data_IF_716905280266
#
_entry.id   IF_716905280266
#
_cell.length_a   1.000
_cell.length_b   1.000
_cell.length_c   1.000
_cell.angle_alpha   90.00
_cell.angle_beta   90.00
_cell.angle_gamma   90.00
#
_symmetry.space_group_name_H-M   'P 1'
#
loop_
_entity.id
_entity.type
_entity.pdbx_description
1 polymer ?
#
# COMPACT_ATOMS: atom_id res chain seq x y z
N UNK A 1 13.02 18.28 3.31
CA UNK A 1 13.24 17.58 4.67
C UNK A 1 14.01 16.22 4.31
N UNK A 2 15.40 15.89 5.11
CA UNK A 2 16.28 14.56 5.37
C UNK A 2 14.80 13.85 6.44
N UNK A 3 14.58 12.40 6.16
CA UNK A 3 13.96 11.99 6.60
C UNK A 3 14.51 11.21 7.77
N UNK A 4 13.94 11.14 9.20
CA UNK A 4 14.57 10.13 10.22
C UNK A 4 14.14 8.61 9.95
N UNK A 5 15.52 8.07 9.62
CA UNK A 5 15.45 6.58 9.30
C UNK A 5 15.27 5.84 10.40
N UNK A 6 14.40 4.98 10.67
CA UNK A 6 14.23 3.94 11.34
C UNK A 6 14.18 2.59 11.27
N UNK A 7 14.83 1.47 11.67
CA UNK A 7 14.72 0.26 11.70
C UNK A 7 13.64 -0.58 12.71
N UNK A 8 13.15 -1.27 12.17
CA UNK A 8 12.33 -2.28 12.60
C UNK A 8 12.34 -3.92 12.18
N UNK A 9 11.95 -5.31 13.56
CA UNK A 9 12.11 -6.41 12.89
C UNK A 9 11.11 -6.93 11.98
N UNK A 10 11.54 -7.91 11.04
CA UNK A 10 10.68 -8.32 10.10
C UNK A 10 11.25 -9.73 10.13
N UNK A 11 10.28 -11.16 9.79
CA UNK A 11 10.62 -12.34 9.85
C UNK A 11 11.97 -12.84 9.54
N UNK A 12 13.18 -13.18 10.55
CA UNK A 12 14.84 -13.63 10.01
C UNK A 12 15.49 -12.53 10.12
N UNK A 13 14.95 -11.18 10.12
CA UNK A 13 15.74 -10.13 9.97
C UNK A 13 15.25 -9.18 11.52
N UNK A 14 16.36 -8.89 12.74
CA UNK A 14 15.74 -7.93 13.46
C UNK A 14 15.70 -6.24 12.89
N UNK A 15 16.72 -6.39 11.93
CA UNK A 15 16.94 -4.74 11.35
C UNK A 15 16.41 -4.41 9.79
N UNK A 16 15.73 -5.60 9.26
CA UNK A 16 15.77 -5.76 7.86
C UNK A 16 14.42 -4.77 7.72
N UNK A 17 13.77 -4.43 8.35
CA UNK A 17 12.21 -3.72 8.34
C UNK A 17 12.96 -1.98 7.93
N UNK A 18 12.55 -0.92 7.32
CA UNK A 18 12.73 0.58 7.16
C UNK A 18 11.76 1.11 6.93
N UNK A 19 11.25 2.59 7.86
CA UNK A 19 11.02 3.17 7.73
C UNK A 19 11.34 4.93 7.74
N UNK A 20 10.94 5.47 6.46
CA UNK A 20 11.03 7.27 6.65
C UNK A 20 9.89 8.18 7.52
N UNK A 21 10.46 8.84 7.86
CA UNK A 21 9.57 9.83 8.86
C UNK A 21 9.95 11.01 8.25
N UNK A 22 8.70 11.67 8.03
CA UNK A 22 8.66 13.09 7.94
C UNK A 22 7.33 13.94 8.58
N UNK A 23 8.20 15.28 8.89
CA UNK A 23 6.70 15.42 9.62
C UNK A 23 7.14 16.16 10.85
N UNK A 24 6.45 17.01 11.65
CA UNK A 24 6.37 17.81 13.31
C UNK A 24 5.75 16.64 14.16
N UNK A 25 6.08 15.57 15.18
CA UNK A 25 5.61 15.31 15.88
C UNK A 25 4.17 15.82 17.05
N UNK A 26 4.22 16.92 16.42
CA UNK A 26 2.93 17.45 17.08
C UNK A 26 2.00 17.80 16.12
N UNK A 27 1.56 16.62 14.77
CA UNK A 27 0.69 16.64 13.52
C UNK A 27 -0.50 16.61 14.45
N UNK A 28 -1.77 17.07 14.15
CA UNK A 28 -2.86 16.01 14.29
C UNK A 28 -3.20 14.88 13.83
N UNK A 29 -2.23 14.60 12.11
CA UNK A 29 -2.77 13.65 11.59
C UNK A 29 -1.17 12.56 11.53
N UNK A 30 -1.39 11.31 11.71
CA UNK A 30 -0.52 10.21 11.70
C UNK A 30 -0.30 9.60 10.34
N UNK A 31 0.19 9.36 9.38
CA UNK A 31 -0.10 8.63 8.24
C UNK A 31 1.56 7.97 7.59
N UNK A 32 0.75 6.37 7.47
CA UNK A 32 1.80 5.19 7.27
C UNK A 32 1.23 5.20 5.92
N UNK A 33 2.04 5.09 4.69
CA UNK A 33 2.75 4.83 3.44
C UNK A 33 3.40 3.49 3.37
N UNK A 34 2.45 2.43 2.57
CA UNK A 34 3.00 1.25 2.51
C UNK A 34 3.01 0.72 0.68
N UNK A 35 3.75 0.78 0.47
CA UNK A 35 3.55 0.91 -1.60
C UNK A 35 3.88 -1.70 -1.78
N UNK A 36 3.32 -1.13 -2.55
CA UNK A 36 3.16 -2.97 -3.75
C UNK A 36 4.29 -3.06 -4.40
N UNK A 37 4.43 -4.16 -5.34
CA UNK A 37 5.01 -4.26 -6.52
C UNK A 37 4.60 -3.17 -7.31
N UNK A 38 6.02 -2.65 -7.89
CA UNK A 38 7.81 -2.66 -7.99
C UNK A 38 7.96 -1.64 -6.76
N UNK A 39 7.14 -0.95 -6.07
CA UNK A 39 7.64 0.15 -5.31
C UNK A 39 8.35 -0.24 -3.86
N UNK A 40 9.55 0.80 -3.70
CA UNK A 40 10.20 0.92 -2.51
C UNK A 40 9.59 1.87 -1.53
N UNK A 41 10.52 2.48 -1.09
CA UNK A 41 10.46 4.03 -0.41
C UNK A 41 10.21 5.19 -1.74
N UNK A 42 11.02 4.89 -2.06
CA UNK A 42 11.59 6.32 -3.20
C UNK A 42 10.33 6.95 -3.68
N UNK A 43 9.23 5.96 -4.35
CA UNK A 43 8.42 6.73 -4.95
C UNK A 43 7.42 7.64 -4.31
N UNK A 44 7.23 6.99 -3.17
CA UNK A 44 6.37 8.05 -1.89
C UNK A 44 6.71 9.23 -1.53
N UNK A 45 7.85 9.58 -1.51
CA UNK A 45 8.89 10.44 -0.92
C UNK A 45 8.15 12.14 -0.85
N UNK A 46 8.33 11.97 -2.32
CA UNK A 46 8.07 13.75 -2.66
C UNK A 46 6.32 13.70 -2.48
N UNK A 47 5.17 12.71 -2.32
CA UNK A 47 3.97 12.84 -1.58
C UNK A 47 4.18 13.10 -0.14
N UNK A 48 4.75 12.33 0.38
CA UNK A 48 5.28 11.91 1.83
C UNK A 48 5.38 13.28 2.22
N UNK A 49 6.69 13.92 2.32
CA UNK A 49 7.58 15.34 2.26
C UNK A 49 6.19 16.84 2.04
N UNK A 50 5.39 16.22 0.95
CA UNK A 50 4.31 17.59 0.64
C UNK A 50 3.06 17.70 1.99
N UNK A 51 2.91 16.37 2.28
CA UNK A 51 2.27 16.18 3.44
C UNK A 51 2.54 16.51 4.28
N UNK A 52 3.66 16.47 4.50
CA UNK A 52 4.87 16.89 6.03
C UNK A 52 4.95 18.52 5.74
N UNK A 53 5.01 18.89 5.26
CA UNK A 53 4.66 20.04 4.80
C UNK A 53 4.03 20.81 5.40
N UNK A 54 3.54 22.33 6.29
CA UNK A 54 3.08 22.85 6.68
C UNK A 54 2.48 23.97 5.32
N UNK A 55 1.00 23.98 4.85
CA UNK A 55 0.77 24.83 3.87
C UNK A 55 0.14 26.35 4.13
N UNK A 56 1.08 27.47 4.23
CA UNK A 56 -0.27 28.54 4.71
C UNK A 56 0.30 28.94 6.16
N UNK A 57 -0.88 29.64 6.63
CA UNK A 57 -1.48 30.43 7.94
C UNK A 57 -1.87 29.79 8.50
N UNK A 58 -3.18 29.48 7.49
CA UNK A 58 -4.67 28.29 7.63
C UNK A 58 -4.53 27.27 8.33
N UNK A 59 -4.14 26.97 9.43
CA UNK A 59 -4.32 25.67 10.55
C UNK A 59 -4.11 24.14 10.24
N UNK A 60 -3.65 24.43 8.87
CA UNK A 60 -3.11 22.70 8.01
C UNK A 60 -1.63 22.82 8.66
N UNK A 61 -1.95 22.67 10.21
CA UNK A 61 -0.22 21.60 10.96
C UNK A 61 -0.39 20.46 9.39
N UNK A 62 1.19 20.31 9.27
CA UNK A 62 1.73 19.32 8.33
C UNK A 62 1.33 17.94 9.07
N UNK A 63 1.82 16.82 8.48
CA UNK A 63 1.56 15.47 9.08
C UNK A 63 2.69 15.14 9.45
N UNK A 64 2.19 14.27 10.18
CA UNK A 64 3.61 12.89 11.03
C UNK A 64 3.42 11.97 10.04
N UNK A 65 4.12 12.04 8.36
CA UNK A 65 4.18 10.99 8.07
C UNK A 65 5.20 9.57 7.95
N UNK A 66 5.03 8.12 7.97
CA UNK A 66 6.06 7.46 7.84
C UNK A 66 5.72 6.44 6.59
N UNK A 67 7.04 6.37 5.91
CA UNK A 67 6.76 5.99 4.41
C UNK A 67 7.76 4.38 4.65
N UNK A 68 7.05 3.41 4.43
CA UNK A 68 7.62 2.03 4.44
C UNK A 68 7.30 1.25 3.07
N UNK A 69 8.08 -0.09 3.09
CA UNK A 69 7.88 -0.78 1.79
C UNK A 69 8.30 -2.42 2.37
N UNK A 70 7.76 -3.66 1.22
CA UNK A 70 7.71 -4.58 1.78
C UNK A 70 9.39 -5.03 2.12
N UNK A 71 9.44 -6.33 3.02
CA UNK A 71 10.36 -6.88 2.77
C UNK A 71 11.28 -7.05 1.87
N UNK A 72 12.40 -6.88 1.73
CA UNK A 72 13.30 -6.65 0.36
C UNK A 72 12.69 -6.13 -1.35
N UNK A 73 12.16 -4.74 -0.75
CA UNK A 73 11.59 -3.93 -1.93
C UNK A 73 12.20 -2.83 -2.06
N UNK A 74 13.24 -2.31 -0.34
CA UNK A 74 14.05 -1.33 -0.41
C UNK A 74 15.22 -1.43 -1.15
N UNK A 75 15.55 -0.48 -2.60
CA UNK A 75 16.77 -0.90 -3.15
C UNK A 75 18.47 -0.49 -2.76
N UNK A 76 18.01 0.39 -1.80
CA UNK A 76 19.09 0.97 -1.11
C UNK A 76 19.53 -0.51 -0.39
N UNK A 77 18.86 -1.19 0.30
CA UNK A 77 19.05 -1.99 1.18
C UNK A 77 19.16 -3.23 0.21
N UNK A 78 18.47 -3.80 -0.37
CA UNK A 78 18.66 -4.93 -1.39
C UNK A 78 20.11 -4.79 -2.30
N UNK A 79 21.26 -3.44 -2.79
CA UNK A 79 22.20 -3.16 -2.96
C UNK A 79 22.99 -3.69 -2.13
N UNK A 80 22.98 -2.87 -0.75
CA UNK A 80 24.03 -3.14 0.12
C UNK A 80 24.41 -4.39 0.75
N UNK A 81 23.15 -5.32 0.79
CA UNK A 81 23.28 -6.70 1.34
C UNK A 81 23.59 -7.85 0.65
N UNK A 82 23.86 -7.46 -1.08
CA UNK A 82 24.26 -8.42 -2.28
C UNK A 82 23.29 -9.61 -2.34
N UNK A 83 21.99 -9.44 -1.89
CA UNK A 83 20.97 -10.52 -2.50
C UNK A 83 20.70 -11.84 -1.57
N UNK A 84 21.74 -12.11 -1.07
CA UNK A 84 22.23 -13.35 -0.29
C UNK A 84 21.80 -13.42 1.17
N UNK A 85 22.00 -12.35 1.67
CA UNK A 85 20.78 -11.74 3.10
C UNK A 85 19.29 -11.74 2.85
N UNK A 86 18.91 -11.71 2.17
CA UNK A 86 17.02 -11.45 1.47
C UNK A 86 16.94 -13.01 1.66
N UNK A 87 15.57 -13.09 2.33
CA UNK A 87 14.93 -14.86 2.16
C UNK A 87 14.34 -14.93 0.20
N UNK A 88 15.41 -16.10 -0.45
CA UNK A 88 14.78 -16.51 -1.41
C UNK A 88 13.54 -16.62 -1.62
N UNK A 89 12.81 -17.21 -0.97
CA UNK A 89 11.58 -17.29 -1.24
C UNK A 89 10.48 -16.20 -0.71
N UNK A 90 10.87 -15.12 -0.61
CA UNK A 90 10.66 -13.61 -0.23
C UNK A 90 9.31 -14.22 1.05
N UNK A 91 8.10 -13.27 0.80
CA UNK A 91 7.85 -13.34 2.38
C UNK A 91 6.02 -13.20 2.02
N UNK A 92 5.24 -13.85 2.63
CA UNK A 92 4.04 -14.31 2.57
C UNK A 92 3.06 -13.14 3.04
N UNK A 93 1.75 -13.16 2.52
CA UNK A 93 1.26 -12.00 2.85
C UNK A 93 0.76 -11.71 4.41
N UNK A 94 0.94 -12.84 5.20
CA UNK A 94 0.72 -12.44 6.97
C UNK A 94 1.70 -11.65 7.33
N UNK A 95 3.28 -12.40 6.56
CA UNK A 95 4.63 -12.17 7.32
C UNK A 95 4.36 -10.11 7.00
N UNK A 96 3.87 -9.85 5.92
CA UNK A 96 4.16 -8.82 5.22
C UNK A 96 3.31 -7.50 6.34
N UNK A 97 2.38 -8.11 6.29
CA UNK A 97 0.80 -8.13 7.52
C UNK A 97 1.77 -7.15 8.40
N UNK A 98 2.26 -8.00 8.77
CA UNK A 98 2.76 -7.90 10.83
C UNK A 98 4.29 -7.43 10.26
N UNK A 99 4.62 -6.79 9.48
CA UNK A 99 5.72 -6.06 8.93
C UNK A 99 4.82 -4.54 9.26
N UNK A 100 3.80 -4.63 8.58
CA UNK A 100 3.18 -3.27 8.37
C UNK A 100 2.57 -2.93 9.87
N UNK A 101 2.08 -3.73 10.58
CA UNK A 101 2.13 -3.58 12.13
C UNK A 101 3.63 -2.80 12.49
N UNK A 102 4.79 -3.52 12.64
CA UNK A 102 6.00 -3.17 13.08
C UNK A 102 6.06 -1.69 12.57
N UNK A 103 5.99 -1.25 11.60
CA UNK A 103 6.34 0.16 10.76
C UNK A 103 5.06 1.17 11.67
N UNK A 104 3.94 0.46 11.82
CA UNK A 104 3.37 1.65 12.34
C UNK A 104 3.25 1.64 14.16
N UNK A 105 3.78 0.39 14.45
CA UNK A 105 4.24 0.86 15.89
C UNK A 105 5.69 1.71 16.00
N UNK A 106 6.70 1.36 15.36
CA UNK A 106 7.74 2.36 15.54
C UNK A 106 7.39 3.66 14.79
N UNK A 107 6.46 4.36 13.93
CA UNK A 107 5.79 5.34 13.91
C UNK A 107 5.32 5.82 15.28
N UNK A 108 4.15 5.34 15.73
CA UNK A 108 3.70 6.15 17.09
C UNK A 108 4.84 6.08 17.71
N UNK A 109 6.04 4.93 18.20
CA UNK A 109 7.14 5.40 19.35
C UNK A 109 7.90 6.72 18.93
N UNK A 110 7.62 7.01 17.54
CA UNK A 110 8.63 7.92 17.41
C UNK A 110 8.01 9.50 17.51
N UNK A 111 6.70 9.20 17.26
CA UNK A 111 5.61 10.30 18.04
C UNK A 111 4.97 10.36 19.14
N UNK A 112 5.38 9.68 20.25
CA UNK A 112 5.15 10.09 21.10
C UNK A 112 6.67 10.18 22.01
N UNK A 113 7.78 9.43 21.65
CA UNK A 113 9.22 10.12 22.09
C UNK A 113 9.41 11.95 22.45
N UNK A 114 8.57 12.64 22.27
CA UNK A 114 8.69 14.33 22.99
C UNK A 114 7.89 14.33 23.94
N UNK A 115 6.89 13.81 24.41
CA UNK A 115 6.40 13.64 25.95
C UNK A 115 7.14 13.32 27.06
N UNK A 116 7.98 12.77 26.65
CA UNK A 116 9.26 12.11 27.69
C UNK A 116 9.80 13.43 28.21
N UNK A 117 9.66 14.19 28.28
CA UNK A 117 10.56 15.09 29.69
C UNK A 117 10.00 14.37 30.64
N UNK A 118 10.60 13.95 31.71
CA UNK A 118 10.81 13.12 32.98
C UNK A 118 9.89 14.10 34.02
N UNK A 119 8.90 15.38 33.73
CA UNK A 119 8.30 15.80 34.70
C UNK A 119 7.19 15.18 35.11
N UNK A 120 6.74 14.40 36.23
CA UNK A 120 6.20 13.34 36.69
C UNK A 120 4.52 14.42 37.08
N UNK A 121 4.28 15.15 36.24
CA UNK A 121 3.34 15.70 36.57
C UNK A 121 2.70 16.55 34.78
N UNK A 122 3.55 16.10 33.71
CA UNK A 122 2.65 16.08 32.69
C UNK A 122 0.84 16.02 32.67
N UNK A 123 0.31 16.37 32.15
CA UNK A 123 -1.11 16.86 32.08
C UNK A 123 -1.19 15.25 31.34
N UNK A 124 -2.08 15.00 32.05
CA UNK A 124 -2.72 13.90 30.95
C UNK A 124 -3.43 14.48 30.09
N UNK A 125 -2.74 13.82 29.00
CA UNK A 125 -3.17 14.22 27.45
C UNK A 125 -4.78 13.76 27.32
N UNK A 126 -5.74 14.83 27.21
CA UNK A 126 -7.01 14.97 27.33
C UNK A 126 -7.26 13.95 26.52
N UNK A 127 -8.43 12.76 26.46
CA UNK A 127 -8.67 11.78 25.65
C UNK A 127 -9.01 12.32 24.05
N UNK A 128 -9.37 13.68 24.33
CA UNK A 128 -9.39 14.50 22.68
C UNK A 128 -7.84 14.74 22.04
N UNK A 129 -7.29 14.77 22.49
CA UNK A 129 -5.97 15.47 21.70
C UNK A 129 -4.77 14.10 21.07
N UNK A 130 -5.39 13.19 21.41
CA UNK A 130 -4.82 11.86 20.11
C UNK A 130 -5.09 11.71 18.81
N UNK A 131 -4.06 11.74 17.87
CA UNK A 131 -3.77 11.94 16.67
C UNK A 131 -4.37 11.02 15.63
N UNK A 132 -5.34 11.56 14.46
CA UNK A 132 -5.86 10.38 13.40
C UNK A 132 -4.85 9.74 12.66
N UNK A 133 -4.94 8.60 12.81
CA UNK A 133 -4.34 7.56 12.53
C UNK A 133 -4.75 7.03 10.50
N UNK A 134 -4.06 7.85 9.42
CA UNK A 134 -4.55 7.44 8.15
C UNK A 134 -3.19 6.09 7.74
N UNK A 135 -3.32 5.41 6.82
CA UNK A 135 -2.86 4.48 6.14
C UNK A 135 -2.62 4.77 4.99
N UNK A 136 -1.97 4.87 4.08
CA UNK A 136 -1.97 4.39 2.45
C UNK A 136 -1.13 3.58 1.86
N UNK A 137 -2.29 2.56 0.91
CA UNK A 137 -1.74 1.84 0.27
C UNK A 137 -2.04 1.79 -1.37
N UNK A 138 -0.97 1.11 -1.59
CA UNK A 138 -0.50 1.24 -3.24
C UNK A 138 -0.30 -0.37 -3.79
N UNK A 139 -0.64 -0.68 -4.75
CA UNK A 139 -0.53 -2.20 -5.51
C UNK A 139 -0.69 -3.40 -4.50
N UNK A 140 -0.08 -3.95 -4.60
CA UNK A 140 -0.35 -5.28 -3.71
C UNK A 140 0.03 -4.96 -2.24
N UNK A 141 -0.04 -3.68 -2.21
CA UNK A 141 0.35 -3.09 -0.61
C UNK A 141 -1.08 -3.34 -0.22
N UNK A 142 -1.69 -2.95 -0.98
CA UNK A 142 -3.37 -3.05 -1.12
C UNK A 142 -3.80 -4.07 0.14
N UNK A 143 -3.52 -5.34 -0.32
CA UNK A 143 -3.57 -6.72 0.17
C UNK A 143 -3.68 -6.65 1.62
N UNK A 144 -2.03 -6.99 1.89
CA UNK A 144 -1.86 -7.07 3.04
C UNK A 144 -2.25 -5.80 4.00
N UNK A 145 -2.00 -4.77 3.65
CA UNK A 145 -2.79 -3.14 4.02
C UNK A 145 -3.87 -3.43 4.69
N UNK A 146 -4.72 -4.00 3.55
CA UNK A 146 -6.44 -4.38 4.27
C UNK A 146 -6.15 -5.50 5.45
N UNK A 147 -5.37 -6.22 4.88
CA UNK A 147 -5.43 -7.80 6.25
C UNK A 147 -5.04 -6.90 7.62
N UNK A 148 -4.45 -5.79 7.67
CA UNK A 148 -3.72 -5.19 8.86
C UNK A 148 -4.85 -4.24 9.56
N UNK A 149 -5.22 -3.49 8.36
CA UNK A 149 -6.56 -2.70 8.80
C UNK A 149 -7.99 -3.64 9.83
N UNK A 150 -8.49 -4.36 8.88
CA UNK A 150 -9.55 -5.52 9.64
C UNK A 150 -8.99 -6.15 10.66
N UNK A 151 -7.78 -6.65 10.63
CA UNK A 151 -6.91 -7.60 11.90
C UNK A 151 -7.34 -6.22 13.11
N UNK A 152 -7.30 -5.01 13.01
CA UNK A 152 -7.05 -4.36 13.96
C UNK A 152 -8.37 -3.84 14.10
N UNK A 153 -9.21 -3.89 13.73
CA UNK A 153 -10.53 -3.90 14.06
C UNK A 153 -10.98 -4.61 14.45
N UNK A 154 -10.86 -5.96 14.38
CA UNK A 154 -11.11 -7.06 14.91
C UNK A 154 -10.88 -7.18 16.41
N UNK A 155 -9.23 -7.16 16.77
CA UNK A 155 -8.55 -7.59 17.87
C UNK A 155 -8.45 -6.44 18.91
N UNK A 156 -9.18 -5.33 18.32
CA UNK A 156 -8.88 -4.12 19.00
C UNK A 156 -7.89 -3.35 19.54
N UNK A 157 -7.23 -2.54 19.83
CA UNK A 157 -5.98 -1.38 20.47
C UNK A 157 -4.93 -2.71 21.59
N UNK A 158 -6.05 -4.08 22.10
CA UNK A 158 -5.36 -4.73 22.74
C UNK A 158 -4.13 -6.24 22.60
N UNK A 159 -4.60 -6.01 21.09
CA UNK A 159 -3.90 -7.22 20.91
C UNK A 159 -2.82 -7.24 19.27
N UNK A 160 -3.20 -6.71 18.29
CA UNK A 160 -2.73 -7.24 16.91
C UNK A 160 -2.19 -5.33 17.06
N UNK A 161 -2.77 -4.79 16.87
CA UNK A 161 -2.24 -3.18 16.72
C UNK A 161 -2.11 -2.38 17.92
N UNK A 162 -1.22 -1.18 18.49
CA UNK A 162 -1.22 -0.20 19.37
C UNK A 162 -2.47 0.70 19.05
N UNK A 163 -2.56 0.34 17.46
CA UNK A 163 -3.79 1.58 17.19
C UNK A 163 -4.55 1.08 15.91
N UNK A 164 -5.59 1.34 15.66
CA UNK A 164 -6.58 1.08 14.84
C UNK A 164 -6.42 2.19 13.85
N UNK A 165 -6.10 2.02 12.57
CA UNK A 165 -6.34 3.23 11.73
C UNK A 165 -8.07 3.44 11.12
N UNK A 166 -7.95 5.00 11.76
CA UNK A 166 -9.05 5.51 11.51
C UNK A 166 -9.50 6.08 9.98
N UNK A 167 -8.43 6.15 9.07
CA UNK A 167 -8.62 6.45 7.84
C UNK A 167 -7.94 5.35 6.45
N UNK A 168 -8.60 5.00 5.48
CA UNK A 168 -7.85 4.01 4.40
C UNK A 168 -7.64 4.96 3.33
N UNK A 169 -6.16 5.28 3.28
CA UNK A 169 -6.32 5.83 1.18
C UNK A 169 -6.00 4.62 0.68
N UNK A 170 -6.47 3.98 -0.88
CA UNK A 170 -6.07 3.09 -1.18
C UNK A 170 -5.30 3.94 -2.53
N UNK A 171 -4.53 3.32 -3.34
CA UNK A 171 -3.80 3.99 -4.79
C UNK A 171 -3.81 3.06 -5.55
N UNK A 172 -4.72 3.02 -6.26
CA UNK A 172 -4.54 2.95 -7.57
C UNK A 172 -5.42 1.07 -7.62
N UNK A 173 -5.12 0.23 -6.51
CA UNK A 173 -5.70 -0.63 -6.21
C UNK A 173 -7.00 -0.87 -5.39
N UNK A 174 -7.99 -1.74 -5.75
CA UNK A 174 -9.30 -1.73 -4.61
C UNK A 174 -10.00 -2.99 -4.50
N UNK A 175 -9.88 -3.88 -3.48
CA UNK A 175 -10.32 -4.83 -2.94
C UNK A 175 -12.02 -4.61 -3.02
N UNK A 176 -12.54 -5.64 -2.85
CA UNK A 176 -13.85 -6.32 -2.90
C UNK A 176 -14.11 -5.79 -1.86
N UNK A 177 -15.58 -5.68 -1.18
CA UNK A 177 -16.49 -5.50 -0.14
C UNK A 177 -16.28 -6.64 0.28
N UNK A 178 -16.44 -6.20 2.14
CA UNK A 178 -16.28 -7.56 3.04
C UNK A 178 -17.89 -8.18 2.62
N UNK A 179 -17.15 -9.59 3.42
CA UNK A 179 -18.20 -10.64 2.99
C UNK A 179 -19.29 -10.52 3.49
N UNK A 180 -19.69 -9.85 4.87
CA UNK A 180 -20.83 -9.54 4.90
C UNK A 180 -21.63 -8.40 4.38
N UNK A 181 -20.78 -7.57 3.68
CA UNK A 181 -21.76 -6.79 2.41
C UNK A 181 -22.39 -7.57 1.67
N UNK A 182 -23.99 -7.55 1.39
CA UNK A 182 -24.17 -8.56 0.57
C UNK A 182 -25.13 -7.70 -0.43
N UNK A 183 -25.21 -6.65 -0.46
CA UNK A 183 -26.18 -5.32 -1.14
C UNK A 183 -25.12 -4.65 -2.34
N UNK A 184 -25.13 -5.64 -3.61
CA UNK A 184 -24.66 -5.29 -5.09
C UNK A 184 -25.48 -4.97 -6.15
N UNK A 185 -25.59 -3.87 -7.04
CA UNK A 185 -26.26 -3.59 -7.87
C UNK A 185 -25.88 -5.21 -8.94
N UNK A 186 -26.60 -5.00 -9.65
CA UNK A 186 -25.90 -6.63 -10.65
C UNK A 186 -24.73 -5.57 -11.37
N UNK A 187 -23.21 -5.88 -11.47
CA UNK A 187 -22.45 -5.55 -11.93
C UNK A 187 -22.26 -6.47 -13.12
N UNK A 188 -21.64 -5.31 -14.24
CA UNK A 188 -21.37 -6.35 -15.69
C UNK A 188 -20.10 -7.12 -15.09
N UNK A 189 -19.87 -8.50 -15.56
CA UNK A 189 -19.37 -9.39 -15.55
C UNK A 189 -17.42 -8.93 -16.12
N UNK A 190 -16.46 -9.33 -15.78
CA UNK A 190 -15.32 -9.31 -16.35
C UNK A 190 -15.78 -9.36 -17.39
N UNK A 191 -14.92 -9.33 -18.99
CA UNK A 191 -15.01 -9.66 -20.57
C UNK A 191 -13.50 -10.29 -20.09
N UNK A 192 -13.56 -11.67 -21.39
CA UNK A 192 -12.77 -12.46 -21.37
C UNK A 192 -11.26 -12.12 -21.33
N UNK A 193 -11.22 -10.72 -22.21
CA UNK A 193 -9.93 -9.96 -22.15
C UNK A 193 -9.23 -9.78 -21.35
N UNK A 194 -10.49 -8.82 -20.32
CA UNK A 194 -9.60 -8.51 -19.17
C UNK A 194 -8.69 -9.72 -18.33
N UNK A 195 -9.29 -11.11 -18.05
CA UNK A 195 -9.05 -12.15 -17.42
C UNK A 195 -7.96 -12.55 -17.90
N UNK A 196 -7.77 -12.75 -19.35
CA UNK A 196 -7.18 -12.99 -19.70
C UNK A 196 -5.52 -12.12 -19.71
N UNK A 197 -5.59 -11.10 -20.09
CA UNK A 197 -4.47 -9.63 -18.82
C UNK A 197 -3.91 -9.99 -17.77
N UNK A 198 -5.36 -10.27 -16.85
CA UNK A 198 -4.52 -10.18 -15.77
C UNK A 198 -4.16 -12.00 -15.23
N UNK A 199 -4.64 -12.89 -15.85
CA UNK A 199 -3.72 -13.98 -15.44
C UNK A 199 -2.41 -14.12 -16.28
N UNK A 200 -2.16 -13.87 -17.53
CA UNK A 200 -1.20 -13.82 -18.45
C UNK A 200 0.04 -12.63 -17.50
N UNK A 201 -0.51 -11.62 -17.29
CA UNK A 201 0.74 -10.70 -16.62
C UNK A 201 0.87 -11.45 -15.34
N UNK A 202 -0.07 -11.61 -14.39
CA UNK A 202 0.28 -12.33 -12.73
C UNK A 202 1.08 -13.53 -13.16
N UNK A 203 0.88 -14.11 -14.03
CA UNK A 203 1.40 -15.34 -14.11
C UNK A 203 2.72 -15.37 -14.70
N UNK A 204 3.06 -14.75 -15.59
CA UNK A 204 4.34 -14.14 -15.62
C UNK A 204 5.58 -13.80 -15.06
N UNK A 205 4.36 -12.68 -13.99
CA UNK A 205 5.51 -12.63 -12.80
C UNK A 205 5.49 -13.63 -11.81
N UNK A 206 4.41 -14.62 -11.43
CA UNK A 206 4.74 -15.57 -10.41
C UNK A 206 5.78 -16.88 -11.07
N UNK A 207 5.48 -16.88 -12.22
CA UNK A 207 6.49 -17.61 -12.53
C UNK A 207 7.37 -17.47 -13.09
N UNK A 208 8.14 -15.96 -13.04
CA UNK A 208 9.69 -15.46 -13.10
C UNK A 208 10.39 -15.77 -12.27
N UNK A 209 9.47 -15.61 -10.92
CA UNK A 209 9.81 -15.34 -9.39
C UNK A 209 10.07 -16.76 -9.00
N UNK A 210 9.27 -17.65 -9.27
CA UNK A 210 9.03 -19.11 -9.21
C UNK A 210 10.83 -19.95 -9.74
N UNK A 211 10.95 -19.05 -10.95
CA UNK A 211 12.07 -20.11 -11.72
C UNK A 211 13.29 -19.33 -10.90
N UNK A 212 13.40 -17.89 -10.23
CA UNK A 212 14.53 -17.59 -9.69
C UNK A 212 14.56 -18.07 -8.05
N UNK A 213 13.51 -17.95 -7.71
CA UNK A 213 13.59 -18.99 -6.64
C UNK A 213 14.06 -20.40 -6.41
N UNK A 214 13.58 -21.31 -7.23
CA UNK A 214 13.71 -22.94 -7.34
C UNK A 214 15.06 -23.24 -8.31
N UNK A 215 15.59 -22.13 -9.60
CA UNK A 215 16.96 -22.13 -10.09
C UNK A 215 17.75 -22.15 -9.89
N UNK A 216 17.39 -20.44 -10.58
CA UNK A 216 18.67 -19.54 -10.67
C UNK A 216 18.26 -17.76 -10.88
N UNK A 217 18.67 -16.71 -10.09
CA UNK A 217 18.47 -15.58 -10.60
C UNK A 217 18.65 -15.31 -12.21
N UNK A 218 19.59 -15.53 -12.86
CA UNK A 218 19.47 -15.67 -14.00
C UNK A 218 18.48 -16.60 -14.91
N UNK A 219 18.37 -17.64 -14.46
CA UNK A 219 16.78 -18.21 -15.51
C UNK A 219 15.33 -17.88 -14.89
N UNK A 220 15.30 -17.30 -13.83
CA UNK A 220 14.40 -16.20 -13.30
C UNK A 220 14.11 -14.45 -14.12
N UNK A 221 15.39 -14.38 -14.84
CA UNK A 221 15.17 -12.84 -14.86
C UNK A 221 15.16 -13.45 -16.84
N UNK A 222 15.86 -14.43 -17.75
CA UNK A 222 15.66 -14.79 -19.25
C UNK A 222 14.18 -15.29 -19.00
N UNK A 223 13.26 -15.64 -17.99
CA UNK A 223 11.95 -16.10 -18.12
C UNK A 223 11.06 -15.32 -18.40
N UNK A 224 11.12 -13.91 -17.09
CA UNK A 224 11.01 -12.33 -17.05
C UNK A 224 11.24 -11.70 -18.27
N UNK A 225 12.24 -11.43 -18.24
CA UNK A 225 12.58 -11.02 -20.48
C UNK A 225 11.77 -11.42 -21.21
N UNK A 226 11.67 -12.93 -21.84
CA UNK A 226 10.90 -13.70 -22.76
C UNK A 226 9.44 -13.59 -22.60
N UNK A 227 8.89 -13.64 -21.14
CA UNK A 227 7.92 -14.08 -21.20
C UNK A 227 7.09 -12.55 -21.30
N UNK A 228 7.47 -11.37 -20.71
CA UNK A 228 7.28 -9.70 -20.94
C UNK A 228 7.59 -9.53 -22.61
N UNK A 229 8.17 -9.99 -23.35
CA UNK A 229 8.06 -9.82 -24.66
C UNK A 229 6.57 -10.38 -25.21
N UNK A 230 6.70 -12.22 -25.00
CA UNK A 230 5.42 -12.56 -25.35
C UNK A 230 3.91 -11.70 -24.85
N UNK A 231 3.96 -11.28 -24.00
CA UNK A 231 2.73 -10.31 -23.28
C UNK A 231 2.34 -9.16 -24.06
N UNK A 232 3.78 -8.45 -24.43
CA UNK A 232 3.54 -7.37 -25.68
C UNK A 232 3.57 -7.86 -26.61
N UNK A 233 4.11 -8.41 -27.34
CA UNK A 233 3.37 -8.85 -29.03
C UNK A 233 2.21 -9.45 -28.76
N UNK A 234 1.78 -10.11 -28.25
CA UNK A 234 0.26 -10.70 -27.71
C UNK A 234 -0.87 -9.20 -26.95
N UNK A 235 -0.22 -8.00 -26.84
CA UNK A 235 -1.23 -6.87 -26.34
C UNK A 235 -1.79 -7.11 -24.78
N UNK A 236 -1.19 -8.29 -24.23
CA UNK A 236 -1.45 -8.14 -22.71
C UNK A 236 -0.75 -7.79 -21.73
N UNK A 237 -0.08 -6.61 -21.74
CA UNK A 237 0.22 -5.71 -20.78
C UNK A 237 -1.14 -4.59 -20.25
N UNK A 238 -0.91 -5.01 -18.82
CA UNK A 238 -1.86 -4.27 -18.87
C UNK A 238 -2.52 -2.57 -17.93
N UNK A 239 -1.64 -2.20 -18.46
CA UNK A 239 -1.19 -0.95 -18.11
C UNK A 239 -0.49 -0.03 -19.68
N UNK A 240 -0.38 1.15 -20.05
CA UNK A 240 -0.16 2.17 -21.01
C UNK A 240 1.04 2.37 -20.72
N UNK A 241 1.37 3.36 -21.83
CA UNK A 241 2.74 3.65 -22.24
C UNK A 241 3.28 4.58 -21.57
N UNK A 242 2.14 4.97 -21.04
CA UNK A 242 2.34 6.56 -19.52
C UNK A 242 3.30 5.88 -18.29
N UNK A 243 3.07 4.44 -18.57
CA UNK A 243 3.50 4.04 -17.06
C UNK A 243 4.82 3.27 -17.47
N UNK A 244 5.34 3.15 -18.70
CA UNK A 244 6.61 3.17 -18.98
C UNK A 244 7.77 4.33 -18.51
N UNK A 245 7.40 5.24 -18.62
CA UNK A 245 8.73 6.06 -18.40
C UNK A 245 9.00 5.85 -16.71
N UNK A 246 8.27 5.61 -15.97
CA UNK A 246 8.33 5.57 -14.63
C UNK A 246 9.18 4.03 -14.34
N UNK A 247 9.12 3.16 -15.21
CA UNK A 247 10.09 1.82 -15.01
C UNK A 247 11.31 2.40 -14.97
N UNK A 248 12.05 3.35 -16.39
CA UNK A 248 12.79 4.26 -17.17
C UNK A 248 13.54 5.01 -15.71
N UNK A 249 12.88 5.66 -15.07
CA UNK A 249 13.37 6.49 -13.98
C UNK A 249 13.75 5.90 -13.07
N UNK A 250 13.31 5.06 -12.61
CA UNK A 250 13.67 4.37 -11.46
C UNK A 250 15.09 3.30 -11.24
N UNK A 251 15.34 2.88 -12.59
CA UNK A 251 16.50 2.55 -13.38
C UNK A 251 16.71 1.34 -12.23
N UNK A 252 15.89 0.40 -12.38
CA UNK A 252 15.89 -0.74 -10.83
C UNK A 252 16.81 -1.88 -11.78
N UNK A 253 17.49 -2.63 -10.80
CA UNK A 253 17.67 -3.54 -10.83
C UNK A 253 16.95 -4.72 -11.51
N UNK A 254 17.57 -5.36 -12.62
CA UNK A 254 16.09 -5.79 -13.49
C UNK A 254 16.62 -7.10 -11.91
N UNK A 255 17.03 -7.84 -11.28
CA UNK A 255 16.94 -8.76 -10.91
C UNK A 255 16.26 -8.72 -9.36
N UNK A 256 16.47 -7.14 -8.81
CA UNK A 256 15.16 -7.08 -7.70
C UNK A 256 13.82 -6.82 -8.30
N UNK A 257 14.10 -6.26 -9.44
CA UNK A 257 12.45 -6.22 -10.08
C UNK A 257 11.87 -7.68 -9.91
N UNK A 258 12.56 -9.00 -9.93
CA UNK A 258 12.03 -9.91 -10.62
C UNK A 258 11.93 -10.67 -9.10
N UNK A 259 12.85 -10.24 -8.24
CA UNK A 259 12.51 -10.35 -6.79
C UNK A 259 11.47 -10.35 -6.08
N UNK A 260 10.90 -8.90 -6.88
CA UNK A 260 10.01 -8.29 -5.97
C UNK A 260 8.51 -8.97 -6.53
N UNK A 261 8.73 -9.37 -7.57
CA UNK A 261 7.23 -10.52 -7.78
C UNK A 261 7.15 -11.75 -7.12
N UNK A 262 7.56 -12.25 -5.88
CA UNK A 262 7.15 -13.12 -4.69
C UNK A 262 5.36 -13.01 -4.19
N UNK A 263 5.08 -11.97 -4.35
CA UNK A 263 3.63 -11.32 -4.01
C UNK A 263 2.80 -12.34 -5.07
N UNK A 264 3.02 -11.81 -6.60
CA UNK A 264 2.38 -13.11 -7.58
C UNK A 264 2.41 -14.43 -7.30
N UNK A 265 3.40 -14.80 -6.94
CA UNK A 265 3.96 -16.38 -6.32
C UNK A 265 2.90 -16.79 -5.35
N UNK A 266 3.05 -16.22 -4.39
CA UNK A 266 2.30 -16.23 -2.78
C UNK A 266 0.91 -16.48 -3.37
N UNK A 267 0.07 -15.56 -4.28
CA UNK A 267 -1.47 -15.22 -4.69
C UNK A 267 -2.13 -16.77 -5.28
N UNK A 268 -0.77 -17.28 -6.24
CA UNK A 268 -1.04 -18.64 -7.10
C UNK A 268 -0.93 -19.31 -6.17
N UNK A 269 0.11 -19.94 -5.44
CA UNK A 269 0.22 -20.83 -4.41
C UNK A 269 -0.96 -20.78 -3.38
N UNK A 270 -1.58 -19.58 -2.98
CA UNK A 270 -2.95 -19.79 -2.34
C UNK A 270 -4.14 -20.51 -3.37
N UNK A 271 -3.99 -20.38 -4.19
CA UNK A 271 -4.84 -20.50 -5.38
C UNK A 271 -4.93 -22.04 -5.17
N UNK A 272 -3.79 -22.58 -5.50
CA UNK A 272 -3.51 -24.17 -5.98
C UNK A 272 -3.66 -24.66 -4.84
N UNK A 273 -3.23 -24.20 -3.30
CA UNK A 273 -3.37 -25.36 -2.23
C UNK A 273 -4.90 -24.99 -1.42
N UNK A 274 -5.59 -24.32 -2.34
CA UNK A 274 -7.45 -24.27 -2.03
C UNK A 274 -7.13 -23.18 -0.51
N UNK A 275 -6.07 -22.77 -0.03
CA UNK A 275 -5.78 -22.48 1.03
C UNK A 275 -6.51 -20.44 0.76
N UNK A 276 -7.73 -20.42 0.24
CA UNK A 276 -8.16 -19.16 -0.06
C UNK A 276 -8.22 -18.36 1.37
N UNK A 277 -8.41 -19.13 2.57
CA UNK A 277 -8.68 -18.07 3.89
C UNK A 277 -7.32 -17.52 4.39
N UNK A 278 -6.21 -18.21 3.45
CA UNK A 278 -5.31 -16.73 3.49
C UNK A 278 -5.32 -15.34 3.31
N UNK A 279 -6.29 -15.30 2.59
CA UNK A 279 -7.09 -13.89 2.09
C UNK A 279 -7.85 -13.69 2.62
N UNK A 280 -8.46 -14.10 3.98
CA UNK A 280 -9.82 -13.35 4.54
C UNK A 280 -10.05 -12.66 4.55
N UNK A 281 -8.98 -11.66 5.38
CA UNK A 281 -8.64 -10.65 5.65
C UNK A 281 -9.10 -9.27 4.91
N UNK A 282 -8.43 -10.10 3.25
CA UNK A 282 -8.47 -9.01 2.30
C UNK A 282 -9.41 -8.31 1.58
N UNK A 283 -9.84 -7.42 2.49
CA UNK A 283 -11.30 -6.70 1.78
C UNK A 283 -11.15 -5.51 2.22
N UNK A 284 -12.19 -4.26 1.86
CA UNK A 284 -12.92 -3.27 2.34
C UNK A 284 -13.07 -3.72 4.07
N UNK A 285 -13.35 -2.46 4.58
CA UNK A 285 -13.47 -2.78 6.03
C UNK A 285 -15.30 -2.44 5.98
N UNK A 286 -15.65 -3.56 7.16
CA UNK A 286 -16.54 -3.88 7.28
C UNK A 286 -17.77 -2.20 7.74
N UNK A 287 -17.21 -1.61 8.21
CA UNK A 287 -17.52 -0.52 8.56
C UNK A 287 -17.38 1.13 8.35
N UNK A 288 -17.84 1.02 7.15
CA UNK A 288 -17.13 2.37 6.51
C UNK A 288 -17.39 3.62 6.67
N UNK A 289 -18.30 3.73 7.83
CA UNK A 289 -18.88 5.16 8.63
C UNK A 289 -17.78 5.57 9.25
N UNK A 290 -17.24 3.88 10.20
CA UNK A 290 -16.49 4.06 11.04
C UNK A 290 -14.41 4.23 10.76
N UNK A 291 -14.64 3.44 9.04
CA UNK A 291 -13.38 3.38 8.99
C UNK A 291 -13.50 4.25 7.45
N UNK A 292 -13.61 5.25 6.88
CA UNK A 292 -13.84 5.66 5.83
C UNK A 292 -12.21 5.32 4.83
N UNK A 293 -12.92 5.18 3.41
CA UNK A 293 -11.80 4.90 2.40
C UNK A 293 -11.81 6.36 1.42
N UNK A 294 -10.57 7.00 1.10
CA UNK A 294 -10.60 7.51 0.05
C UNK A 294 -10.27 6.16 -1.49
N UNK A 295 -10.42 5.80 -2.42
CA UNK A 295 -9.68 5.77 -3.03
C UNK A 295 -9.20 6.80 -4.55
N UNK A 296 -8.18 6.50 -4.93
CA UNK A 296 -7.76 7.45 -5.94
C UNK A 296 -6.99 7.11 -6.68
N UNK A 297 -6.94 6.51 -8.01
CA UNK A 297 -6.51 5.73 -9.72
C UNK A 297 -6.35 6.54 -10.49
N UNK A 298 -5.57 6.27 -11.00
CA UNK A 298 -5.40 6.62 -12.62
C UNK A 298 -6.18 5.79 -13.72
N UNK A 299 -6.84 6.57 -14.22
CA UNK A 299 -7.75 6.69 -15.77
C UNK A 299 -7.08 5.59 -16.90
N UNK A 300 -5.52 5.93 -17.25
CA UNK A 300 -5.12 5.47 -18.57
C UNK A 300 -4.36 4.31 -18.28
N UNK A 301 -5.27 2.84 -18.33
CA UNK A 301 -4.78 1.96 -18.46
C UNK A 301 -5.72 0.89 -19.11
N UNK A 302 -5.39 -0.66 -19.58
CA UNK A 302 -5.61 -1.21 -20.76
C UNK A 302 -6.75 -2.47 -20.00
N UNK A 303 -6.56 -2.41 -18.80
CA UNK A 303 -7.49 -3.15 -17.27
C UNK A 303 -7.68 -2.30 -16.06
N UNK A 304 -8.39 -2.18 -15.68
CA UNK A 304 -8.58 -1.48 -14.06
C UNK A 304 -8.09 -2.27 -12.76
N UNK A 305 -7.60 -1.96 -11.96
CA UNK A 305 -7.04 -2.90 -10.78
C UNK A 305 -7.58 -2.76 -9.12
N UNK A 306 -9.22 -2.09 -9.94
CA UNK A 306 -10.13 -2.25 -8.65
C UNK A 306 -10.82 -3.25 -8.92
N UNK A 307 -11.71 -4.13 -7.46
CA UNK A 307 -12.64 -4.73 -7.56
C UNK A 307 -14.04 -3.63 -8.31
N UNK A 308 -14.68 -4.19 -9.30
CA UNK A 308 -16.32 -3.45 -8.84
C UNK A 308 -17.23 -3.07 -8.62
N UNK A 309 -17.14 -4.31 -7.54
CA UNK A 309 -17.72 -4.36 -6.07
C UNK A 309 -17.23 -3.66 -4.96
N UNK A 310 -16.42 -3.33 -5.48
CA UNK A 310 -15.84 -2.21 -3.97
C UNK A 310 -15.98 -1.14 -4.85
N UNK A 311 -15.86 -1.06 -6.10
CA UNK A 311 -15.87 0.33 -6.65
C UNK A 311 -17.63 0.83 -6.60
N UNK A 312 -18.21 -0.06 -7.11
CA UNK A 312 -19.66 0.68 -7.12
C UNK A 312 -20.16 0.72 -5.18
N UNK A 313 -19.42 0.28 -4.39
CA UNK A 313 -19.83 0.76 -2.79
C UNK A 313 -19.56 1.76 -2.54
N UNK A 314 -18.50 2.14 -2.59
CA UNK A 314 -17.34 3.64 -2.53
C UNK A 314 -18.34 4.73 -3.23
N UNK A 315 -18.73 4.15 -4.64
CA UNK A 315 -19.60 5.28 -5.42
C UNK A 315 -20.79 5.31 -4.85
N UNK A 316 -21.61 4.31 -4.01
CA UNK A 316 -22.26 4.63 -3.35
C UNK A 316 -22.58 5.32 -2.22
N UNK A 317 -21.71 4.77 -1.07
CA UNK A 317 -21.39 5.94 -0.19
C UNK A 317 -21.05 6.89 -0.57
N UNK A 318 -20.51 7.97 -0.88
CA UNK A 318 -20.16 9.34 -1.42
C UNK A 318 -21.06 9.96 -1.77
N UNK A 319 -22.56 8.90 -2.85
CA UNK A 319 -23.48 9.08 -3.45
C UNK A 319 -24.34 9.99 -2.15
N UNK A 320 -24.51 8.82 -1.71
CA UNK A 320 -25.57 8.84 -0.44
C UNK A 320 -25.53 9.54 0.89
N UNK A 321 -24.05 9.91 1.15
CA UNK A 321 -23.58 10.30 2.13
C UNK A 321 -23.48 9.78 3.78
N UNK A 322 -23.22 8.54 3.05
CA UNK A 322 -23.63 7.41 4.71
C UNK A 322 -22.20 7.41 5.60
N UNK A 323 -20.97 7.55 4.73
CA UNK A 323 -19.93 7.58 4.65
C UNK A 323 -18.88 8.94 4.66
N UNK A 324 -17.48 9.29 4.98
CA UNK A 324 -16.86 10.01 4.05
C UNK A 324 -16.24 9.62 3.10
N UNK A 325 -16.12 8.35 2.63
CA UNK A 325 -16.17 7.72 1.57
C UNK A 325 -15.86 8.02 -0.27
N UNK A 326 -14.64 8.37 -0.36
CA UNK A 326 -14.83 8.74 -1.37
C UNK A 326 -13.62 8.13 -2.43
N UNK A 327 -14.14 8.44 -4.26
CA UNK A 327 -13.62 7.57 -5.55
C UNK A 327 -13.04 8.86 -6.12
N UNK A 328 -11.73 9.34 -6.54
CA UNK A 328 -10.87 9.97 -7.56
C UNK A 328 -10.33 9.29 -8.52
N UNK A 329 -11.18 9.72 -9.58
CA UNK A 329 -10.76 9.12 -10.69
C UNK A 329 -9.50 10.27 -12.00
N UNK A 330 -8.29 9.83 -11.98
CA UNK A 330 -7.46 10.83 -11.95
C UNK A 330 -7.49 10.67 -14.13
N UNK A 331 -7.73 12.08 -14.39
CA UNK A 331 -7.29 11.60 -15.76
C UNK A 331 -5.64 12.09 -16.33
N UNK A 332 -5.63 11.17 -17.64
CA UNK A 332 -3.77 11.50 -17.30
C UNK A 332 -3.04 10.79 -17.00
N UNK A 333 -3.56 10.14 -15.78
CA UNK A 333 -2.87 9.57 -15.09
C UNK A 333 -3.10 7.71 -14.99
N UNK A 334 -2.04 6.88 -15.15
CA UNK A 334 -1.87 5.33 -14.82
C UNK A 334 -1.88 5.20 -13.76
N UNK A 335 -1.43 3.49 -13.54
CA UNK A 335 -0.95 2.45 -12.31
C UNK A 335 0.07 3.73 -11.12
N UNK A 336 0.61 4.18 -11.33
CA UNK A 336 1.58 5.20 -10.73
C UNK A 336 1.01 6.79 -10.47
N UNK A 337 -0.52 6.87 -10.07
CA UNK A 337 -0.77 8.31 -10.15
C UNK A 337 -0.64 9.43 -9.54
N UNK A 338 0.06 8.61 -8.17
CA UNK A 338 0.77 9.73 -7.18
C UNK A 338 1.77 10.00 -7.97
N UNK A 339 2.65 9.32 -8.79
CA UNK A 339 3.93 10.05 -8.94
C UNK A 339 3.70 10.99 -10.43
N UNK A 340 3.03 10.68 -11.00
CA UNK A 340 2.31 11.49 -12.56
C UNK A 340 1.53 12.58 -12.40
N UNK A 341 0.67 12.57 -11.14
CA UNK A 341 -0.40 13.70 -10.75
C UNK A 341 -0.18 13.86 -9.10
N UNK A 342 1.06 13.90 -8.78
CA UNK A 342 1.09 14.56 -7.02
C UNK A 342 0.07 15.16 -6.31
N UNK A 343 -0.01 16.47 -6.86
CA UNK A 343 -0.45 17.62 -6.70
C UNK A 343 -1.77 17.15 -6.06
N UNK A 344 -2.68 16.21 -7.27
CA UNK A 344 -4.22 15.81 -6.93
C UNK A 344 -4.28 15.27 -5.77
N UNK A 345 -2.99 13.79 -5.84
CA UNK A 345 -3.02 13.25 -4.57
C UNK A 345 -3.21 13.62 -3.03
N UNK A 346 -1.71 14.77 -3.37
CA UNK A 346 -1.35 15.36 -1.90
C UNK A 346 -3.42 15.87 -1.85
N UNK A 347 -3.95 17.49 -2.42
CA UNK A 347 -4.54 17.63 -2.58
C UNK A 347 -6.64 16.87 -1.65
N UNK A 348 -6.39 15.89 -2.39
CA UNK A 348 -7.45 14.71 -2.22
C UNK A 348 -7.52 14.45 -0.59
N UNK A 349 -5.94 13.73 -0.61
CA UNK A 349 -6.14 13.29 0.88
C UNK A 349 -6.06 14.63 1.93
N UNK A 350 -5.54 15.29 1.82
CA UNK A 350 -5.68 16.78 2.64
C UNK A 350 -7.19 17.04 2.79
N UNK A 351 -7.83 17.13 1.75
CA UNK A 351 -9.33 17.11 1.85
C UNK A 351 -10.06 16.15 2.97
N UNK A 352 -9.12 14.95 2.34
CA UNK A 352 -9.81 13.97 3.29
C UNK A 352 -9.78 13.62 4.73
N UNK A 353 -8.33 14.22 5.70
CA UNK A 353 -8.32 14.10 6.53
C UNK A 353 -9.11 15.16 7.51
N UNK A 354 -9.37 16.15 6.36
CA UNK A 354 -9.99 17.54 7.07
C UNK A 354 -11.88 16.52 7.53
N UNK A 355 -12.10 16.27 6.59
CA UNK A 355 -13.21 15.48 6.51
C UNK A 355 -13.43 14.65 8.25
N UNK A 356 -14.68 14.85 9.14
CA UNK A 356 -14.51 14.03 9.86
C UNK A 356 -15.00 14.95 11.68
N UNK A 357 -14.91 16.50 11.59
CA UNK A 357 -15.35 17.20 12.52
C UNK A 357 -17.06 17.66 12.55
N UNK A 358 -18.00 16.43 12.01
CA UNK A 358 -19.16 16.71 12.22
C UNK A 358 -19.84 16.31 13.55
#
# INVERSE_FOLDING_TARGET
MTPTIVRYPIPGNEFGGLLHIHGSRTAKHVILYCGGFPDGMEPFTPVAQRLAASVGDDDCDGCFVGVTCWPGFDDESYRRLNFGNFRREGFSFVEVTCCIREAAKQLFLNYKNTTGGEDCNSPRIDKGDEPQFTVVFHDWGVLPGMMFVNRSIMEGNEYFSERTPDRVVLLDVLLSPHKSVTRFKHLPPYTVHEVIVCLAYRGALAFSFTMMRYISDSVGLATYAFLFVLLKILRLIPIRNIDSDMFKERNMNPYHLVYMAYPYYYLFRGIISNNIDSFSLGSLPLDLAKTPVLYIYGAEKNVMFHDRQGLALLQQEEKDGTSDCRVIKVEGAGHWVYCQKPDVCVDEIRKFLKCGNR
#
